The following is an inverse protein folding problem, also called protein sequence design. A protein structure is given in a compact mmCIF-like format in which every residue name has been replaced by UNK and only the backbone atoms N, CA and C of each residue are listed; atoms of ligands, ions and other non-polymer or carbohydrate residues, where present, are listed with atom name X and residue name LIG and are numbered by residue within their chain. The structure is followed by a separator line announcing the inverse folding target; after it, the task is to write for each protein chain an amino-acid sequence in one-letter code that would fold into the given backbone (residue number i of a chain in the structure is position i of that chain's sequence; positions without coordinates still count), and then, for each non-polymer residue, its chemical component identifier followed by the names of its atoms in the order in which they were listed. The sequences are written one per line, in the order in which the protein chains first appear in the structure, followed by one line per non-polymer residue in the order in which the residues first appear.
data_IF_588557721065
#
_entry.id   IF_588557721065
#
_cell.length_a   1.000
_cell.length_b   1.000
_cell.length_c   1.000
_cell.angle_alpha   90.00
_cell.angle_beta   90.00
_cell.angle_gamma   90.00
#
_symmetry.space_group_name_H-M   'P 1'
#
loop_
_entity.id
_entity.type
_entity.pdbx_description
1 polymer ?
#
# COMPACT_ATOMS: atom_id res chain seq x y z
N UNK A 1 -7.27 14.27 -0.98
CA UNK A 1 -6.35 15.29 -2.53
C UNK A 1 -5.20 14.60 -2.95
N UNK A 2 -4.72 15.24 -4.05
CA UNK A 2 -3.87 14.51 -4.56
C UNK A 2 -2.67 16.00 -5.40
N UNK A 3 -1.60 15.83 -4.73
CA UNK A 3 -0.71 16.85 -5.69
C UNK A 3 0.84 16.25 -6.18
N UNK A 4 0.43 16.94 -6.93
CA UNK A 4 1.92 16.82 -8.09
C UNK A 4 2.96 17.67 -8.52
N UNK A 5 4.03 17.47 -7.79
CA UNK A 5 5.20 18.90 -8.87
C UNK A 5 5.89 18.24 -9.28
N UNK A 6 6.48 18.75 -10.36
CA UNK A 6 7.79 18.50 -11.35
C UNK A 6 8.89 19.51 -10.80
N UNK A 7 9.95 19.43 -11.28
CA UNK A 7 11.29 20.04 -10.69
C UNK A 7 11.98 19.92 -12.29
N UNK A 8 12.10 20.41 -12.83
CA UNK A 8 13.34 20.31 -14.08
C UNK A 8 14.84 20.96 -13.58
N UNK A 9 15.77 20.24 -13.49
CA UNK A 9 16.66 20.56 -13.31
C UNK A 9 17.91 19.78 -14.32
N UNK A 10 18.83 20.20 -14.39
CA UNK A 10 20.04 19.86 -15.17
C UNK A 10 19.59 18.31 -15.81
N UNK A 11 18.73 18.40 -17.20
CA UNK A 11 18.14 17.53 -18.09
C UNK A 11 17.29 16.35 -17.40
N UNK A 12 16.84 16.70 -16.32
CA UNK A 12 15.99 15.58 -15.45
C UNK A 12 15.03 16.20 -15.23
N UNK A 13 13.97 15.76 -15.61
CA UNK A 13 12.52 15.97 -14.81
C UNK A 13 11.96 14.94 -13.59
N UNK A 14 12.36 15.17 -12.20
CA UNK A 14 11.90 14.80 -11.79
C UNK A 14 10.14 15.02 -10.85
N UNK A 15 9.86 14.23 -11.14
CA UNK A 15 7.72 14.19 -10.43
C UNK A 15 8.04 14.01 -9.48
N UNK A 16 7.43 14.33 -8.26
CA UNK A 16 6.92 14.17 -6.80
C UNK A 16 5.10 14.18 -6.97
N UNK A 17 5.14 13.36 -5.95
CA UNK A 17 3.37 13.15 -5.91
C UNK A 17 3.34 13.20 -4.08
N UNK A 18 2.05 13.74 -3.76
CA UNK A 18 1.78 13.47 -1.95
C UNK A 18 0.03 13.48 -2.41
N UNK A 19 0.30 12.59 -1.63
CA UNK A 19 -1.21 12.17 -1.10
C UNK A 19 -2.07 12.27 0.17
N UNK A 20 -3.04 12.79 0.34
CA UNK A 20 -3.49 12.48 1.57
C UNK A 20 -4.71 11.42 1.46
N UNK A 21 -3.96 10.28 2.37
CA UNK A 21 -4.60 9.24 2.91
C UNK A 21 -5.36 9.10 4.06
N UNK A 22 -5.26 9.74 4.37
CA UNK A 22 -6.35 9.94 6.12
C UNK A 22 -7.69 8.86 5.99
N UNK A 23 -8.49 9.20 5.13
CA UNK A 23 -9.69 8.94 4.89
C UNK A 23 -9.47 7.52 4.46
N UNK A 24 -8.46 6.60 3.80
CA UNK A 24 -8.09 5.51 3.18
C UNK A 24 -7.76 4.89 4.77
N UNK A 25 -6.80 5.34 5.40
CA UNK A 25 -6.23 4.75 6.77
C UNK A 25 -7.39 4.42 7.92
N UNK A 26 -8.85 5.67 8.18
CA UNK A 26 -9.43 5.49 8.89
C UNK A 26 -10.43 4.40 8.57
N UNK A 27 -11.09 4.43 7.12
CA UNK A 27 -11.64 2.98 6.87
C UNK A 27 -10.98 1.84 6.95
N UNK A 28 -9.67 1.72 6.62
CA UNK A 28 -9.04 0.32 6.97
C UNK A 28 -9.27 0.09 8.42
N UNK A 29 -9.19 0.82 9.98
CA UNK A 29 -9.09 0.91 10.87
C UNK A 29 -10.30 0.14 11.32
N UNK A 30 -11.40 1.24 10.64
CA UNK A 30 -12.79 0.73 10.63
C UNK A 30 -13.27 -0.29 10.61
N UNK A 31 -13.00 -0.59 9.33
CA UNK A 31 -13.04 -2.24 8.79
C UNK A 31 -12.69 -3.31 9.78
N UNK A 32 -11.43 -3.25 10.06
CA UNK A 32 -10.56 -3.95 10.97
C UNK A 32 -10.98 -4.30 12.38
N UNK A 33 -11.74 -2.95 12.79
CA UNK A 33 -12.52 -2.68 14.26
C UNK A 33 -14.09 -3.85 14.20
N UNK A 34 -14.27 -3.66 13.07
CA UNK A 34 -15.91 -3.69 12.38
C UNK A 34 -16.04 -5.11 12.12
N UNK A 35 -14.60 -6.28 12.00
CA UNK A 35 -14.44 -7.73 11.75
C UNK A 35 -15.09 -7.58 9.94
N UNK A 36 -14.92 -6.07 9.13
CA UNK A 36 -15.19 -6.60 7.76
C UNK A 36 -14.16 -6.74 6.81
N UNK A 37 -14.00 -7.76 6.73
CA UNK A 37 -12.53 -8.32 5.89
C UNK A 37 -13.13 -9.41 5.03
N UNK A 38 -14.22 -9.53 4.53
CA UNK A 38 -14.64 -10.91 3.71
C UNK A 38 -14.80 -12.60 4.42
N UNK A 39 -14.77 -12.85 3.61
CA UNK A 39 -15.05 -14.34 3.44
C UNK A 39 -13.72 -15.85 4.27
N UNK A 40 -14.22 -16.27 4.43
CA UNK A 40 -12.72 -17.09 4.67
C UNK A 40 -11.63 -17.68 3.44
N UNK A 41 -12.98 -17.91 1.89
CA UNK A 41 -12.18 -18.30 1.35
C UNK A 41 -10.95 -16.69 0.33
N UNK A 42 -11.63 -15.73 0.78
CA UNK A 42 -10.95 -14.72 0.05
C UNK A 42 -11.31 -13.11 1.63
N UNK A 43 -9.93 -13.68 1.98
CA UNK A 43 -9.68 -12.19 2.81
C UNK A 43 -9.59 -10.56 2.08
N UNK A 44 -9.63 -9.54 2.40
CA UNK A 44 -9.48 -8.40 2.20
C UNK A 44 -8.18 -7.89 3.59
N UNK A 45 -7.13 -8.32 3.06
CA UNK A 45 -6.42 -8.37 3.63
C UNK A 45 -5.62 -7.03 4.46
N UNK A 46 -5.59 -6.03 3.31
CA UNK A 46 -5.09 -4.49 3.82
C UNK A 46 -5.80 -3.38 2.44
N UNK A 47 -5.60 -2.09 2.47
CA UNK A 47 -6.36 -1.40 2.00
C UNK A 47 -5.06 -0.21 1.47
N UNK A 48 -3.92 -0.47 0.68
CA UNK A 48 -2.94 0.54 0.38
C UNK A 48 -3.41 1.40 -0.46
N UNK A 49 -2.69 2.63 -0.16
CA UNK A 49 -3.28 4.09 -1.00
C UNK A 49 -2.03 3.52 -2.61
N UNK A 50 -2.37 4.38 -3.69
CA UNK A 50 -1.17 4.07 -4.71
C UNK A 50 0.45 4.14 -4.41
N UNK A 51 0.54 5.97 -3.70
CA UNK A 51 1.66 6.47 -3.42
C UNK A 51 2.60 5.57 -2.49
N UNK A 52 1.85 4.88 -1.47
CA UNK A 52 2.94 3.81 -1.24
C UNK A 52 3.55 2.71 -2.05
N UNK A 53 2.33 2.19 -2.88
CA UNK A 53 3.25 1.25 -3.68
C UNK A 53 4.16 1.53 -4.60
N UNK A 54 4.15 2.85 -5.00
CA UNK A 54 4.73 3.76 -5.79
C UNK A 54 6.56 3.85 -4.99
N UNK A 55 6.29 4.10 -3.88
CA UNK A 55 7.25 4.48 -2.92
C UNK A 55 8.04 3.16 -2.54
N UNK A 56 7.44 1.87 -2.42
CA UNK A 56 7.57 0.40 -1.97
C UNK A 56 8.62 0.49 -3.60
N UNK A 57 7.87 0.60 -4.87
CA UNK A 57 8.81 -0.02 -5.88
C UNK A 57 9.73 0.84 -6.05
N UNK A 58 9.40 2.37 -6.17
CA UNK A 58 11.03 2.66 -5.89
C UNK A 58 12.53 2.68 -5.12
N UNK A 59 12.05 2.44 -3.70
CA UNK A 59 12.90 1.76 -2.87
C UNK A 59 13.17 0.27 -2.88
N UNK A 60 12.80 -0.12 -3.70
CA UNK A 60 13.02 -1.92 -3.95
C UNK A 60 13.55 -2.14 -5.70
N UNK A 61 13.45 -0.94 -5.96
CA UNK A 61 14.02 -0.89 -7.38
C UNK A 61 13.14 -1.76 -8.79
N UNK A 62 11.70 -1.99 -8.34
CA UNK A 62 11.05 -2.57 -9.31
C UNK A 62 9.64 -1.86 -9.87
N UNK A 63 9.26 -2.45 -11.07
CA UNK A 63 8.38 -1.84 -11.55
C UNK A 63 7.05 -2.30 -10.75
N UNK A 64 5.89 -1.17 -11.26
CA UNK A 64 4.35 -1.68 -10.85
C UNK A 64 4.11 -2.93 -11.50
N UNK A 65 4.33 -3.78 -12.55
CA UNK A 65 4.06 -4.31 -13.83
C UNK A 65 4.28 -5.51 -12.52
N UNK A 66 6.21 -5.73 -12.20
CA UNK A 66 6.72 -6.67 -11.29
C UNK A 66 5.78 -7.07 -10.05
N UNK A 67 5.29 -5.96 -9.11
CA UNK A 67 4.50 -5.79 -8.25
C UNK A 67 3.05 -6.53 -8.15
N UNK A 68 2.84 -6.31 -9.09
CA UNK A 68 1.36 -6.95 -9.62
C UNK A 68 1.89 -8.37 -9.91
N UNK A 69 2.89 -8.89 -10.74
CA UNK A 69 2.91 -9.89 -10.85
C UNK A 69 3.71 -11.12 -9.91
N UNK A 70 4.24 -10.45 -8.78
CA UNK A 70 4.98 -11.55 -7.42
C UNK A 70 4.35 -10.55 -6.59
N UNK A 71 3.62 -11.90 -5.45
CA UNK A 71 2.68 -11.59 -4.55
C UNK A 71 3.68 -10.96 -3.69
N UNK A 72 5.00 -11.60 -3.55
CA UNK A 72 5.99 -11.14 -2.59
C UNK A 72 6.34 -10.22 -1.96
N UNK A 73 6.03 -8.99 -3.15
CA UNK A 73 5.86 -7.74 -3.10
C UNK A 73 4.52 -7.32 -1.96
N UNK A 74 3.43 -7.62 -2.28
CA UNK A 74 2.31 -7.33 -1.73
C UNK A 74 2.55 -7.66 -0.01
N UNK A 75 3.00 -9.16 0.04
CA UNK A 75 3.06 -9.62 1.29
C UNK A 75 3.75 -8.74 2.13
N UNK A 76 4.97 -8.46 1.42
CA UNK A 76 6.44 -7.22 2.37
C UNK A 76 5.50 -6.39 2.78
N UNK A 77 4.98 -5.65 2.05
CA UNK A 77 3.64 -4.42 2.36
C UNK A 77 3.00 -4.94 3.49
N UNK A 78 2.29 -5.97 3.48
CA UNK A 78 1.71 -6.29 4.69
C UNK A 78 2.06 -7.18 5.66
N UNK A 79 3.57 -7.12 6.09
CA UNK A 79 4.09 -7.56 7.13
C UNK A 79 5.16 -6.10 7.68
N UNK A 80 5.22 -4.91 6.76
CA UNK A 80 5.99 -3.66 6.96
C UNK A 80 5.02 -3.11 8.83
N UNK A 81 5.42 -2.97 9.72
CA UNK A 81 5.09 -2.56 10.40
C UNK A 81 4.45 -1.05 10.46
N UNK A 82 4.92 -0.06 9.55
CA UNK A 82 5.03 1.02 9.49
C UNK A 82 3.24 1.26 8.61
N UNK A 83 3.31 -0.02 8.08
CA UNK A 83 1.85 -0.14 7.06
C UNK A 83 0.91 -0.40 7.72
N UNK A 84 0.88 -1.12 9.23
CA UNK A 84 0.08 -1.59 9.95
C UNK A 84 -1.30 -1.02 10.02
N UNK A 85 -1.09 1.02 10.50
CA UNK A 85 -2.54 0.99 9.99
C UNK A 85 -3.45 1.02 8.76
N UNK A 86 -3.14 0.05 8.08
CA UNK A 86 -4.16 -0.14 6.64
C UNK A 86 -4.17 -1.40 6.31
N UNK A 87 -4.00 -2.20 7.01
CA UNK A 87 -3.92 -3.80 7.59
C UNK A 87 -5.43 -3.66 8.20
N UNK A 88 -6.31 -4.59 7.28
CA UNK A 88 -8.22 -4.68 7.12
C UNK A 88 -8.26 -6.55 8.17
N UNK A 89 -7.07 -7.36 8.16
CA UNK A 89 -7.33 -8.58 8.63
C UNK A 89 -5.93 -8.60 9.61
N UNK A 90 -6.16 -8.83 10.80
CA UNK A 90 -5.02 -9.17 11.50
C UNK A 90 -4.57 -10.45 11.95
N UNK A 91 -4.89 -11.29 11.27
CA UNK A 91 -4.50 -12.78 11.16
C UNK A 91 -2.89 -12.77 10.86
N UNK A 92 -2.27 -14.00 11.27
CA UNK A 92 -0.89 -13.89 10.28
C UNK A 92 -1.15 -14.84 9.37
N UNK A 93 -0.88 -14.18 8.06
CA UNK A 93 -0.93 -14.65 6.82
C UNK A 93 0.78 -15.36 7.21
N UNK A 94 0.68 -16.89 7.39
CA UNK A 94 2.10 -18.06 6.90
C UNK A 94 1.89 -18.54 8.25
N UNK A 95 0.90 -19.19 8.69
CA UNK A 95 0.67 -20.49 9.46
C UNK A 95 -0.29 -21.29 8.95
N UNK A 96 -0.17 -22.24 7.43
CA UNK A 96 -0.78 -23.40 6.84
C UNK A 96 0.11 -23.99 5.97
#
# INVERSE_FOLDING_TARGET
MIQTAAHDADDKLTIVRTQDVEGILETAKRKAREGIHGSKDMRHAASFPMVLVEKYCQRTSITFAEFMREPKHAQAMLNDPDLSGFRIYQGREGRG
#
